data_IF_714825633495
#
_entry.id   IF_714825633495
#
_cell.length_a   1.000
_cell.length_b   1.000
_cell.length_c   1.000
_cell.angle_alpha   90.00
_cell.angle_beta   90.00
_cell.angle_gamma   90.00
#
_symmetry.space_group_name_H-M   'P 1'
#
loop_
_entity.id
_entity.type
_entity.pdbx_description
1 polymer ?
#
# COMPACT_ATOMS: atom_id res chain seq x y z
N UNK A 1 31.59 5.99 24.48
CA UNK A 1 30.47 5.65 24.02
C UNK A 1 29.62 6.97 24.14
N UNK A 2 28.38 7.18 22.93
CA UNK A 2 28.04 8.23 22.87
C UNK A 2 26.62 8.27 23.87
N UNK A 3 26.56 8.62 24.67
CA UNK A 3 24.94 8.52 25.58
C UNK A 3 24.04 8.60 24.89
N UNK A 4 23.04 7.56 24.18
CA UNK A 4 21.80 7.89 23.73
C UNK A 4 20.48 8.81 23.77
N UNK A 5 20.77 9.60 24.58
CA UNK A 5 20.19 10.62 24.90
C UNK A 5 20.80 11.83 23.91
N UNK A 6 22.22 11.83 23.58
CA UNK A 6 22.94 12.55 23.10
C UNK A 6 22.45 12.25 21.42
N UNK A 7 22.10 11.03 21.23
CA UNK A 7 22.22 10.71 19.98
C UNK A 7 20.86 10.75 19.16
N UNK A 8 19.82 10.77 20.18
CA UNK A 8 18.16 11.28 20.10
C UNK A 8 17.75 13.11 20.02
N UNK A 9 19.09 13.38 20.77
CA UNK A 9 18.88 15.18 20.65
C UNK A 9 19.30 15.79 19.24
N UNK A 10 20.51 14.53 18.87
CA UNK A 10 20.86 15.13 17.23
C UNK A 10 19.86 14.85 16.09
N UNK A 11 19.03 14.14 16.17
CA UNK A 11 17.57 13.94 15.35
C UNK A 11 17.33 14.98 15.16
N UNK A 12 16.87 15.56 16.00
CA UNK A 12 15.84 17.06 15.80
C UNK A 12 16.87 17.96 14.76
N UNK A 13 18.12 17.90 14.84
CA UNK A 13 19.40 18.66 14.30
C UNK A 13 19.48 18.17 12.71
N UNK A 14 18.88 17.25 12.47
CA UNK A 14 19.32 16.37 10.97
C UNK A 14 18.78 17.84 10.20
N UNK A 15 19.54 17.83 9.22
CA UNK A 15 18.57 18.83 7.73
C UNK A 15 18.19 17.36 7.13
N UNK A 16 17.26 17.84 6.59
CA UNK A 16 16.25 17.26 5.68
C UNK A 16 17.49 16.44 4.99
N UNK A 17 17.65 14.65 4.92
CA UNK A 17 18.38 13.67 4.43
C UNK A 17 18.00 13.76 2.86
N UNK A 18 18.45 14.11 2.21
CA UNK A 18 18.73 14.04 0.65
C UNK A 18 18.47 12.38 0.36
N UNK A 19 17.26 12.31 -0.39
CA UNK A 19 16.51 11.20 -0.64
C UNK A 19 17.34 9.98 -1.64
N UNK A 20 18.42 10.29 -1.90
CA UNK A 20 18.97 9.83 -2.87
C UNK A 20 20.58 9.34 -2.39
N UNK A 21 20.90 8.75 -1.40
CA UNK A 21 22.08 8.68 -1.27
C UNK A 21 22.61 7.42 -1.93
N UNK A 22 23.47 8.17 -2.45
CA UNK A 22 24.47 7.12 -3.21
C UNK A 22 23.60 5.77 -4.18
N UNK A 23 23.01 6.40 -4.90
CA UNK A 23 21.98 5.69 -5.98
C UNK A 23 21.08 4.89 -5.88
N UNK A 24 20.91 4.39 -4.20
CA UNK A 24 19.39 4.36 -3.80
C UNK A 24 18.45 5.09 -3.63
N UNK A 25 16.97 4.51 -4.41
CA UNK A 25 16.24 4.72 -4.28
C UNK A 25 15.43 5.26 -3.01
N UNK A 26 14.28 6.01 -2.12
CA UNK A 26 13.66 5.94 -1.57
C UNK A 26 12.75 5.51 -1.70
N UNK A 27 12.61 4.16 -1.20
CA UNK A 27 11.20 3.04 -1.02
C UNK A 27 9.89 3.86 -0.62
N UNK A 28 10.22 4.35 0.48
CA UNK A 28 9.08 4.89 1.10
C UNK A 28 8.26 6.31 0.89
N UNK A 29 9.20 7.08 0.03
CA UNK A 29 8.77 8.69 -0.54
C UNK A 29 8.94 8.97 0.32
N UNK A 30 10.20 9.08 1.09
CA UNK A 30 9.94 9.97 1.95
C UNK A 30 9.42 10.48 3.79
N UNK A 31 8.72 9.56 3.51
CA UNK A 31 7.32 9.38 4.53
C UNK A 31 8.23 9.10 6.25
N UNK A 32 9.27 8.42 6.40
CA UNK A 32 10.03 8.51 7.35
C UNK A 32 11.71 8.81 7.08
N UNK A 33 12.51 8.80 7.69
CA UNK A 33 13.63 9.48 7.77
C UNK A 33 14.65 7.88 8.19
N UNK A 34 13.65 7.06 9.15
CA UNK A 34 13.81 5.68 9.76
C UNK A 34 13.45 4.68 9.17
N UNK A 35 14.39 3.51 8.98
CA UNK A 35 13.56 2.41 8.00
C UNK A 35 14.28 1.02 8.91
N UNK A 36 13.93 -0.07 8.65
CA UNK A 36 14.76 -1.32 8.78
C UNK A 36 15.70 -1.23 7.67
N UNK A 37 16.67 -1.53 8.43
CA UNK A 37 18.10 -1.65 7.50
C UNK A 37 18.44 -3.38 6.94
N UNK A 38 19.49 -3.85 6.30
CA UNK A 38 19.63 -4.82 6.87
C UNK A 38 21.22 -5.14 7.62
N UNK A 39 20.81 -5.15 9.02
CA UNK A 39 21.77 -5.73 9.89
C UNK A 39 23.02 -6.84 10.13
N UNK A 40 22.18 -7.99 9.29
CA UNK A 40 23.02 -8.87 9.21
C UNK A 40 22.58 -9.56 10.90
N UNK A 41 21.73 -9.68 11.17
CA UNK A 41 21.59 -9.83 12.96
C UNK A 41 19.53 -9.99 12.78
N UNK A 42 19.23 -9.16 12.84
CA UNK A 42 17.35 -8.98 12.81
C UNK A 42 17.12 -9.29 10.98
N UNK A 43 17.48 -8.31 10.26
CA UNK A 43 17.34 -8.42 9.17
C UNK A 43 18.64 -8.98 8.08
N UNK A 44 18.76 -10.46 8.00
CA UNK A 44 20.31 -10.91 7.58
C UNK A 44 20.60 -10.30 6.11
N UNK A 45 19.44 -10.17 5.44
CA UNK A 45 19.88 -10.06 4.12
C UNK A 45 18.76 -9.12 3.48
N UNK A 46 18.33 -8.91 1.90
CA UNK A 46 17.98 -8.46 0.76
C UNK A 46 16.25 -8.90 1.31
N UNK A 47 15.43 -8.48 1.78
CA UNK A 47 13.69 -9.45 2.73
C UNK A 47 13.22 -10.45 1.59
N UNK A 48 13.00 -10.15 -0.19
CA UNK A 48 12.53 -10.78 -1.31
C UNK A 48 13.63 -12.14 -0.96
N UNK A 49 15.21 -11.64 -1.17
CA UNK A 49 15.86 -13.22 -1.00
C UNK A 49 15.76 -13.88 0.01
N UNK A 50 15.34 -13.70 1.32
CA UNK A 50 14.89 -14.23 2.45
C UNK A 50 13.71 -14.75 2.61
N UNK A 51 12.82 -14.71 2.02
CA UNK A 51 11.38 -15.30 1.79
C UNK A 51 11.70 -16.36 0.53
N UNK A 52 12.23 -16.10 -0.14
CA UNK A 52 12.74 -17.15 -1.20
C UNK A 52 13.61 -18.31 -0.75
N UNK A 53 13.84 -18.56 0.20
CA UNK A 53 14.67 -19.10 1.29
C UNK A 53 14.14 -19.70 2.13
N UNK A 54 12.88 -19.49 2.70
CA UNK A 54 12.18 -19.57 3.91
C UNK A 54 11.12 -20.77 3.24
N UNK A 55 10.93 -21.87 3.71
CA UNK A 55 10.34 -22.90 3.43
C UNK A 55 9.41 -23.34 4.11
N UNK A 56 8.13 -23.45 3.88
CA UNK A 56 6.28 -24.02 4.54
C UNK A 56 5.83 -23.42 5.26
N UNK A 57 5.83 -22.07 4.96
CA UNK A 57 5.09 -20.93 5.58
C UNK A 57 3.82 -20.29 4.73
N UNK A 58 2.56 -20.54 4.66
CA UNK A 58 1.58 -20.27 3.76
C UNK A 58 1.37 -18.40 3.82
N UNK A 59 0.88 -17.80 2.98
CA UNK A 59 0.98 -16.17 2.61
C UNK A 59 -0.71 -16.08 2.07
N UNK A 60 -1.26 -14.97 2.63
CA UNK A 60 -1.92 -14.22 2.42
C UNK A 60 -1.38 -12.60 2.11
N UNK A 61 -1.84 -12.19 1.32
CA UNK A 61 -1.04 -10.49 1.25
C UNK A 61 -1.93 -9.97 -0.18
N UNK A 62 -2.40 -8.71 -0.01
CA UNK A 62 -3.10 -7.83 -0.88
C UNK A 62 -2.56 -6.44 -0.85
N UNK A 63 -3.59 -5.44 -1.62
CA UNK A 63 -3.74 -4.51 -1.47
C UNK A 63 -5.11 -3.77 -1.46
N UNK A 64 -5.17 -2.53 -1.19
CA UNK A 64 -6.58 -1.85 -1.59
C UNK A 64 -6.29 -0.59 -2.77
N UNK A 65 -7.06 -0.74 -3.91
CA UNK A 65 -7.03 -0.09 -5.22
C UNK A 65 -6.81 1.17 -5.04
N UNK A 66 -6.84 2.52 -3.71
CA UNK A 66 -6.55 3.54 -4.27
C UNK A 66 -5.74 3.93 -2.81
N UNK A 67 -4.50 3.13 -2.54
CA UNK A 67 -3.94 2.70 -1.67
C UNK A 67 -3.44 4.05 -0.82
N UNK A 68 -2.87 5.13 -1.86
CA UNK A 68 -2.65 6.45 -2.06
C UNK A 68 -3.37 7.38 -1.12
N UNK A 69 -4.88 7.25 -1.42
CA UNK A 69 -5.51 8.49 -1.19
C UNK A 69 -6.08 8.84 0.10
N UNK A 70 -5.35 7.89 1.35
CA UNK A 70 -5.47 8.00 3.05
C UNK A 70 -4.55 9.30 3.40
N UNK A 71 -3.50 9.52 2.34
CA UNK A 71 -2.91 9.88 2.59
C UNK A 71 -2.69 11.42 1.39
N UNK A 72 -3.46 11.61 0.91
CA UNK A 72 -3.79 12.58 -0.47
C UNK A 72 -5.03 13.24 -0.30
N UNK A 73 -5.95 12.66 -0.54
CA UNK A 73 -7.23 13.10 0.10
C UNK A 73 -8.03 14.16 1.30
N UNK A 74 -7.35 13.95 2.64
CA UNK A 74 -8.03 14.11 3.81
C UNK A 74 -7.17 15.86 3.98
N UNK A 75 -6.15 15.74 3.25
CA UNK A 75 -4.77 16.99 3.42
C UNK A 75 -5.32 17.76 1.81
N UNK A 76 -6.32 17.30 0.94
CA UNK A 76 -6.30 18.66 -0.31
C UNK A 76 -5.43 18.28 -1.18
N UNK A 77 -4.25 16.94 -0.73
CA UNK A 77 -3.40 17.47 -2.03
C UNK A 77 -3.67 16.64 -3.41
N UNK A 78 -4.74 16.11 -3.24
CA UNK A 78 -5.28 15.35 -4.80
C UNK A 78 -6.28 16.40 -5.75
N UNK A 79 -5.98 17.40 -4.98
CA UNK A 79 -7.03 18.77 -5.18
C UNK A 79 -5.89 20.01 -5.75
N UNK A 80 -4.88 20.31 -5.20
CA UNK A 80 -3.95 20.83 -4.88
C UNK A 80 -2.33 20.60 -5.78
N UNK A 81 -2.41 19.69 -5.61
CA UNK A 81 -1.13 18.85 -6.03
C UNK A 81 -0.82 19.36 -7.83
N UNK A 82 0.59 19.91 -8.24
CA UNK A 82 0.45 20.40 -9.40
C UNK A 82 1.53 18.82 -10.12
N UNK A 83 1.82 19.71 -11.39
CA UNK A 83 2.80 18.89 -12.16
C UNK A 83 4.20 18.57 -10.86
N UNK A 84 4.67 19.50 -10.53
CA UNK A 84 5.94 19.64 -10.32
C UNK A 84 6.34 18.77 -8.94
N UNK A 85 4.83 18.62 -8.57
CA UNK A 85 4.79 17.65 -7.08
C UNK A 85 5.17 16.07 -8.15
N UNK A 86 4.06 15.96 -9.05
CA UNK A 86 4.13 14.40 -9.52
C UNK A 86 5.64 14.24 -9.81
N UNK A 87 6.66 15.06 -10.54
CA UNK A 87 7.84 14.94 -10.99
C UNK A 87 8.80 14.36 -9.74
N UNK A 88 8.48 15.62 -8.49
CA UNK A 88 9.20 15.57 -7.17
C UNK A 88 9.25 14.24 -6.89
N UNK A 89 7.09 13.82 -7.06
CA UNK A 89 7.34 12.22 -5.86
C UNK A 89 8.19 11.26 -7.04
N UNK A 90 8.18 11.51 -8.18
CA UNK A 90 9.01 10.16 -9.28
C UNK A 90 10.01 10.27 -9.52
N UNK A 91 10.74 11.64 -9.01
CA UNK A 91 12.20 11.36 -8.91
C UNK A 91 12.76 10.19 -7.33
N UNK A 92 11.89 10.51 -6.01
CA UNK A 92 11.90 9.05 -5.30
C UNK A 92 12.32 8.00 -5.88
N UNK A 93 11.48 7.69 -6.91
CA UNK A 93 11.39 5.95 -7.29
C UNK A 93 11.84 6.05 -8.59
N UNK A 94 12.42 6.67 -9.39
CA UNK A 94 12.61 6.34 -11.02
C UNK A 94 13.39 7.12 -11.40
N UNK A 95 13.93 6.23 -11.49
CA UNK A 95 15.64 6.60 -12.22
C UNK A 95 15.42 7.91 -14.10
N UNK A 96 14.15 7.88 -13.95
CA UNK A 96 13.61 8.41 -15.20
C UNK A 96 12.38 9.11 -14.80
N UNK A 97 12.25 10.18 -13.97
CA UNK A 97 11.18 10.50 -13.69
C UNK A 97 10.23 11.25 -14.06
N UNK A 98 10.84 11.72 -15.43
CA UNK A 98 9.90 12.54 -16.44
C UNK A 98 9.23 11.20 -17.32
N UNK A 99 9.71 10.68 -17.92
CA UNK A 99 9.40 9.34 -18.55
C UNK A 99 8.06 8.66 -17.76
N UNK A 100 8.12 8.75 -16.38
CA UNK A 100 7.20 7.78 -15.63
C UNK A 100 6.23 8.96 -15.29
N UNK A 101 6.58 10.26 -14.96
CA UNK A 101 5.25 11.11 -15.06
C UNK A 101 4.43 11.18 -15.97
N UNK A 102 5.29 11.18 -17.62
CA UNK A 102 4.11 11.11 -18.96
C UNK A 102 3.80 9.77 -19.12
N UNK A 103 4.30 8.68 -18.47
CA UNK A 103 3.79 7.59 -18.65
C UNK A 103 2.19 7.58 -17.90
N UNK A 104 2.23 8.23 -16.82
CA UNK A 104 0.88 8.58 -15.74
C UNK A 104 0.39 9.43 -16.84
N UNK A 105 -0.14 10.26 -17.11
CA UNK A 105 -0.74 11.14 -17.94
C UNK A 105 -1.18 10.61 -19.22
N UNK A 106 -0.36 9.92 -20.03
CA UNK A 106 -0.76 9.12 -21.11
C UNK A 106 -1.29 8.16 -20.72
N UNK A 107 -1.78 7.48 -19.49
CA UNK A 107 -2.75 6.70 -19.00
C UNK A 107 -3.78 6.65 -18.51
N UNK A 108 -3.66 7.91 -18.07
CA UNK A 108 -4.80 8.57 -17.44
C UNK A 108 -5.15 10.15 -17.89
N UNK A 109 -5.66 10.64 -19.20
CA UNK A 109 -5.44 11.70 -19.35
C UNK A 109 -6.67 12.35 -19.13
N UNK A 110 -7.88 13.01 -18.52
CA UNK A 110 -8.17 13.37 -17.94
C UNK A 110 -8.36 13.28 -16.15
N UNK A 111 -7.07 12.95 -16.30
CA UNK A 111 -6.81 12.85 -14.20
C UNK A 111 -6.55 14.34 -14.26
N UNK A 112 -6.41 14.95 -13.37
CA UNK A 112 -5.55 16.01 -12.64
C UNK A 112 -4.12 15.77 -11.87
N UNK A 113 -2.96 16.43 -11.73
CA UNK A 113 -1.95 15.93 -11.35
C UNK A 113 -1.79 15.37 -9.74
N UNK A 114 -2.86 15.85 -9.17
CA UNK A 114 -3.01 15.11 -8.03
C UNK A 114 -3.76 13.35 -7.93
N UNK A 115 -4.35 13.69 -8.91
CA UNK A 115 -5.21 11.89 -9.04
C UNK A 115 -3.77 11.34 -9.89
N UNK A 116 -2.83 11.74 -10.62
CA UNK A 116 -1.80 10.93 -11.14
C UNK A 116 -0.63 10.83 -10.17
N UNK A 117 -0.54 11.74 -8.96
CA UNK A 117 0.66 11.40 -7.84
C UNK A 117 -0.32 10.39 -6.81
N UNK A 118 -1.52 10.51 -6.74
CA UNK A 118 -2.33 9.44 -5.93
C UNK A 118 -1.85 7.81 -6.42
N UNK A 119 -2.03 7.94 -8.10
CA UNK A 119 -1.68 6.73 -8.70
C UNK A 119 -0.33 6.23 -8.89
N UNK A 120 0.45 6.89 -8.79
CA UNK A 120 1.86 6.86 -8.41
C UNK A 120 2.18 6.58 -6.75
N UNK A 121 1.92 7.18 -6.09
CA UNK A 121 2.24 6.25 -4.56
C UNK A 121 1.64 4.94 -4.52
N UNK A 122 0.05 4.55 -5.01
CA UNK A 122 -0.45 3.66 -4.99
C UNK A 122 0.07 2.15 -5.82
N UNK A 123 0.61 2.65 -6.86
CA UNK A 123 2.06 2.12 -7.44
C UNK A 123 3.04 1.13 -6.67
N UNK A 124 3.18 2.07 -5.56
CA UNK A 124 4.25 1.61 -4.46
C UNK A 124 3.86 0.55 -3.98
N UNK A 125 2.84 0.50 -3.32
CA UNK A 125 2.22 -0.43 -2.64
C UNK A 125 1.85 -2.15 -3.32
N UNK A 126 1.08 -1.67 -4.34
CA UNK A 126 0.97 -2.74 -5.29
C UNK A 126 2.17 -3.58 -5.79
N UNK A 127 3.07 -2.83 -6.43
CA UNK A 127 4.35 -3.36 -7.03
C UNK A 127 5.21 -4.31 -5.98
N UNK A 128 4.95 -3.73 -5.08
CA UNK A 128 5.75 -4.11 -3.63
C UNK A 128 5.12 -5.59 -3.19
N UNK A 129 4.00 -5.87 -2.83
CA UNK A 129 3.35 -6.72 -2.63
C UNK A 129 2.97 -8.26 -3.98
N UNK A 130 3.01 -7.50 -4.72
CA UNK A 130 2.97 -8.63 -6.13
C UNK A 130 4.79 -8.98 -6.39
N UNK A 131 5.22 -8.32 -5.82
CA UNK A 131 6.91 -8.71 -6.27
C UNK A 131 7.07 -9.89 -5.18
N UNK A 132 6.35 -9.49 -3.90
CA UNK A 132 6.59 -10.34 -3.00
C UNK A 132 5.95 -12.15 -2.90
N UNK A 133 4.74 -11.88 -3.34
CA UNK A 133 4.15 -12.62 -3.62
C UNK A 133 4.21 -13.61 -4.68
N UNK A 134 4.86 -13.15 -6.02
CA UNK A 134 5.77 -13.70 -6.87
C UNK A 134 7.31 -14.72 -6.37
N UNK A 135 7.51 -13.96 -5.69
CA UNK A 135 8.76 -14.21 -5.08
C UNK A 135 8.18 -15.76 -4.09
N UNK A 136 7.39 -15.11 -3.11
CA UNK A 136 6.90 -16.46 -2.39
C UNK A 136 6.47 -17.56 -2.93
N UNK A 137 5.24 -17.68 -4.09
CA UNK A 137 5.07 -18.28 -4.78
C UNK A 137 5.89 -19.32 -5.52
N UNK A 138 6.83 -18.93 -6.10
CA UNK A 138 7.76 -18.99 -6.51
C UNK A 138 8.96 -20.32 -6.56
N UNK A 139 8.83 -19.96 -4.90
CA UNK A 139 10.59 -20.99 -3.86
C UNK A 139 10.00 -21.07 -2.32
N UNK A 140 8.87 -20.75 -2.25
CA UNK A 140 8.64 -21.00 -0.64
C UNK A 140 8.24 -22.61 0.22
N UNK A 141 7.52 -23.12 -1.08
CA UNK A 141 7.21 -24.64 -0.90
C UNK A 141 5.84 -24.00 -0.22
N UNK A 142 5.62 -22.89 0.50
CA UNK A 142 4.22 -22.36 0.50
C UNK A 142 2.89 -22.03 -0.10
N UNK A 143 1.28 -22.16 0.12
CA UNK A 143 0.70 -21.60 -0.25
C UNK A 143 0.25 -19.90 -0.21
N UNK A 144 0.39 -19.54 -1.71
CA UNK A 144 0.46 -17.97 -1.88
C UNK A 144 -0.76 -17.97 -2.22
N UNK A 145 -1.78 -16.52 -1.54
CA UNK A 145 -2.87 -16.19 -2.06
C UNK A 145 -2.70 -14.62 -1.81
N UNK A 146 -3.28 -14.21 -2.75
CA UNK A 146 -3.63 -12.82 -3.27
C UNK A 146 -5.12 -12.46 -2.71
N UNK A 147 -4.77 -10.67 -2.12
CA UNK A 147 -6.30 -10.68 -2.56
C UNK A 147 -6.36 -9.19 -2.92
N UNK A 148 -7.54 -8.15 -3.51
CA UNK A 148 -7.35 -6.67 -3.29
C UNK A 148 -8.87 -6.22 -3.21
N UNK A 149 -8.36 -5.29 -2.18
CA UNK A 149 -9.92 -4.94 -1.78
C UNK A 149 -10.10 -3.36 -2.18
N UNK A 150 -11.29 -3.26 -2.87
CA UNK A 150 -11.86 -2.64 -4.01
C UNK A 150 -13.32 -1.52 -3.37
N UNK A 151 -14.08 -1.76 -2.30
CA UNK A 151 -14.72 -1.01 -1.02
C UNK A 151 -14.47 0.24 -1.42
N UNK A 152 -16.00 1.08 -1.36
CA UNK A 152 -15.12 2.44 -1.74
C UNK A 152 -16.11 3.01 -0.14
N UNK A 153 -15.67 3.68 0.54
CA UNK A 153 -16.26 4.62 1.31
C UNK A 153 -16.90 5.59 0.95
N UNK A 154 -18.22 5.88 1.58
CA UNK A 154 -18.89 7.38 0.57
C UNK A 154 -17.75 8.96 1.55
N UNK A 155 -16.35 8.65 2.25
CA UNK A 155 -16.21 9.26 2.61
C UNK A 155 -15.32 10.22 2.09
N UNK A 156 -15.27 11.64 2.55
CA UNK A 156 -14.95 12.58 1.87
C UNK A 156 -15.41 13.23 0.20
N UNK A 157 -16.70 12.80 0.39
CA UNK A 157 -18.11 12.62 -1.12
C UNK A 157 -17.66 11.59 -1.75
N UNK A 158 -17.22 10.40 -1.39
CA UNK A 158 -16.56 9.16 -1.80
C UNK A 158 -15.12 9.78 -2.71
N UNK A 159 -14.65 10.52 -2.02
CA UNK A 159 -13.33 10.69 -2.63
C UNK A 159 -12.22 10.03 -2.00
N UNK A 160 -12.41 9.39 -1.29
CA UNK A 160 -11.34 8.54 -0.62
C UNK A 160 -10.80 7.37 -1.44
N UNK A 161 -12.36 6.53 -1.87
CA UNK A 161 -11.71 5.52 -2.39
C UNK A 161 -11.40 3.87 -1.59
N UNK A 162 -11.22 2.71 -1.93
CA UNK A 162 -10.71 1.97 -1.12
C UNK A 162 -9.11 2.41 -0.92
N UNK A 163 -8.61 3.39 0.25
CA UNK A 163 -7.99 3.72 0.51
C UNK A 163 -6.86 2.90 1.72
N UNK A 164 -5.99 3.41 1.92
CA UNK A 164 -4.79 2.22 2.80
C UNK A 164 -5.43 2.37 4.16
N UNK A 165 -5.57 0.81 4.35
CA UNK A 165 -5.92 0.24 6.01
C UNK A 165 -7.52 0.53 5.85
N UNK A 166 -8.18 0.79 4.52
CA UNK A 166 -9.58 0.91 4.72
C UNK A 166 -10.23 -0.57 4.86
N UNK A 167 -9.63 -1.98 4.88
CA UNK A 167 -10.32 -2.75 4.78
C UNK A 167 -9.60 -3.35 6.27
N UNK A 168 -8.78 -2.97 7.42
CA UNK A 168 -8.26 -3.32 8.56
C UNK A 168 -9.67 -3.94 9.25
N UNK A 169 -10.78 -2.35 9.56
CA UNK A 169 -11.90 -2.67 10.14
C UNK A 169 -12.77 -4.16 10.19
N UNK A 170 -12.90 -4.36 8.65
CA UNK A 170 -13.34 -5.80 8.03
C UNK A 170 -12.84 -7.01 8.76
N UNK A 171 -11.45 -6.79 8.57
CA UNK A 171 -10.43 -7.96 9.04
C UNK A 171 -10.94 -8.26 10.71
N UNK A 172 -11.06 -7.05 11.40
CA UNK A 172 -10.62 -7.21 12.98
C UNK A 172 -12.46 -7.50 13.42
N UNK A 173 -13.54 -7.14 12.47
CA UNK A 173 -14.85 -7.13 12.63
C UNK A 173 -14.94 -6.38 13.21
N UNK A 174 -14.66 -4.89 13.55
CA UNK A 174 -14.70 -3.89 14.34
C UNK A 174 -15.48 -2.68 13.41
N UNK A 175 -15.93 -2.84 12.36
CA UNK A 175 -16.22 -2.10 11.35
C UNK A 175 -17.77 -0.83 11.98
N UNK A 176 -18.49 -1.24 13.10
CA UNK A 176 -19.38 -0.28 13.91
C UNK A 176 -18.66 0.55 14.81
N UNK A 177 -17.34 0.65 15.24
CA UNK A 177 -16.62 1.62 15.56
C UNK A 177 -16.87 3.19 15.66
N UNK A 178 -17.74 4.02 16.51
CA UNK A 178 -18.24 5.08 15.92
C UNK A 178 -17.18 5.92 15.81
N UNK A 179 -15.78 5.43 15.91
CA UNK A 179 -14.61 6.65 15.31
C UNK A 179 -14.23 6.80 14.45
N UNK A 180 -14.78 5.51 13.23
CA UNK A 180 -14.25 5.52 12.39
C UNK A 180 -15.82 5.30 11.30
N UNK A 181 -16.86 6.65 11.79
CA UNK A 181 -18.11 6.53 10.97
C UNK A 181 -18.30 8.06 10.85
N UNK A 182 -19.05 8.61 10.14
CA UNK A 182 -18.93 9.88 9.75
C UNK A 182 -18.61 10.43 8.07
N UNK A 183 -18.92 11.59 7.77
CA UNK A 183 -18.91 12.26 6.53
C UNK A 183 -17.55 12.27 6.16
N UNK A 184 -15.97 12.05 7.36
CA UNK A 184 -15.01 12.39 6.94
C UNK A 184 -14.55 11.26 7.27
N UNK A 185 -15.02 10.08 7.66
CA UNK A 185 -14.57 9.71 8.78
C UNK A 185 -14.22 7.87 7.87
N UNK A 186 -13.12 7.15 7.85
CA UNK A 186 -12.69 6.17 7.29
C UNK A 186 -13.41 5.32 6.72
N UNK A 187 -14.45 5.07 7.24
CA UNK A 187 -15.64 4.21 6.64
C UNK A 187 -16.78 4.95 6.30
N UNK A 188 -16.81 6.37 6.40
CA UNK A 188 -17.99 7.14 5.76
C UNK A 188 -19.24 7.01 6.55
N UNK A 189 -20.51 7.60 6.78
CA UNK A 189 -21.70 7.86 7.51
C UNK A 189 -22.81 6.38 6.94
N UNK A 190 -22.68 5.88 5.79
CA UNK A 190 -23.63 5.40 5.00
C UNK A 190 -24.03 3.53 6.08
N UNK A 191 -24.37 3.00 5.52
CA UNK A 191 -24.55 1.92 5.93
C UNK A 191 -23.25 1.07 4.86
N UNK A 192 -23.00 0.22 5.36
CA UNK A 192 -21.77 -0.83 4.82
C UNK A 192 -22.70 -1.97 3.89
N UNK A 193 -22.00 -2.46 2.94
CA UNK A 193 -22.67 -3.46 2.05
C UNK A 193 -22.31 -4.69 2.95
N UNK A 194 -23.58 -5.19 2.73
CA UNK A 194 -24.14 -6.23 3.26
C UNK A 194 -22.92 -7.72 3.05
N UNK A 195 -23.37 -8.35 4.32
CA UNK A 195 -21.62 -9.16 4.31
C UNK A 195 -20.67 -9.20 3.91
N UNK A 196 -20.12 -7.76 3.57
CA UNK A 196 -18.86 -8.02 3.28
C UNK A 196 -17.99 -7.37 4.59
N UNK A 197 -18.43 -7.14 6.03
CA UNK A 197 -17.49 -7.86 7.35
C UNK A 197 -17.51 -8.91 7.22
N UNK A 198 -18.76 -9.72 6.91
CA UNK A 198 -18.49 -11.33 7.35
C UNK A 198 -17.75 -11.66 6.08
N UNK A 199 -17.90 -11.45 5.03
CA UNK A 199 -16.64 -12.03 4.64
C UNK A 199 -15.10 -11.74 4.41
N UNK A 200 -14.86 -10.80 4.30
CA UNK A 200 -13.65 -10.50 4.79
C UNK A 200 -12.84 -10.67 5.98
N UNK A 201 -13.70 -11.05 7.11
CA UNK A 201 -13.51 -11.47 8.50
C UNK A 201 -13.57 -13.18 8.35
N UNK A 202 -13.59 -13.67 7.65
CA UNK A 202 -14.21 -15.20 7.44
C UNK A 202 -13.25 -15.35 6.71
N UNK A 203 -12.48 -15.02 6.11
CA UNK A 203 -11.41 -15.63 5.12
C UNK A 203 -10.45 -15.24 5.81
N UNK A 204 -9.83 -14.22 6.68
CA UNK A 204 -8.76 -14.35 7.62
C UNK A 204 -8.48 -15.08 8.92
N UNK A 205 -10.18 -15.67 8.98
CA UNK A 205 -10.07 -16.50 10.52
C UNK A 205 -10.07 -18.02 9.68
N UNK A 206 -10.69 -18.38 8.24
CA UNK A 206 -9.88 -19.35 8.06
C UNK A 206 -8.67 -19.67 7.50
N UNK A 207 -7.73 -18.47 6.99
CA UNK A 207 -6.42 -18.64 6.98
C UNK A 207 -5.88 -18.87 7.74
N UNK A 208 -6.24 -17.99 8.86
CA UNK A 208 -5.14 -18.05 10.23
C UNK A 208 -5.49 -19.86 10.71
N UNK A 209 -6.47 -20.56 10.86
CA UNK A 209 -7.02 -21.66 11.10
C UNK A 209 -6.67 -22.80 10.47
N UNK A 210 -6.52 -22.50 9.13
CA UNK A 210 -5.91 -23.81 8.12
C UNK A 210 -4.89 -23.62 7.03
N UNK A 211 -4.35 -22.27 7.07
CA UNK A 211 -3.90 -21.54 5.83
C UNK A 211 -4.43 -21.39 4.74
N UNK A 212 -5.86 -21.59 4.44
CA UNK A 212 -6.70 -21.47 3.24
C UNK A 212 -7.69 -20.19 3.51
N UNK A 213 -7.56 -19.44 2.47
CA UNK A 213 -8.82 -18.30 3.06
C UNK A 213 -10.03 -18.76 2.14
N UNK A 214 -10.18 -19.56 1.42
CA UNK A 214 -11.23 -19.75 0.27
C UNK A 214 -11.50 -19.45 -0.99
N UNK A 215 -10.02 -19.40 -1.57
CA UNK A 215 -9.93 -19.30 -2.99
C UNK A 215 -8.78 -20.23 -3.29
N UNK A 216 -8.46 -20.35 -4.64
CA UNK A 216 -7.44 -21.32 -5.35
C UNK A 216 -5.94 -20.40 -5.12
N UNK A 217 -4.82 -21.02 -4.47
CA UNK A 217 -3.57 -20.90 -4.26
C UNK A 217 -3.01 -20.03 -5.98
N UNK A 218 -2.26 -18.70 -6.19
CA UNK A 218 -1.49 -18.59 -7.23
C UNK A 218 -2.68 -17.25 -7.86
N UNK A 219 -3.69 -17.38 -6.83
CA UNK A 219 -4.87 -16.53 -7.36
C UNK A 219 -4.89 -14.91 -6.56
N UNK A 220 -6.16 -14.13 -7.13
CA UNK A 220 -6.10 -13.10 -6.14
C UNK A 220 -7.80 -12.81 -6.04
N UNK A 221 -7.99 -12.74 -4.77
CA UNK A 221 -9.76 -12.73 -4.53
C UNK A 221 -9.87 -11.27 -4.24
N UNK A 222 -11.10 -10.71 -5.01
CA UNK A 222 -11.38 -9.23 -4.58
C UNK A 222 -12.13 -9.39 -3.73
N UNK A 223 -12.46 -7.91 -3.00
CA UNK A 223 -13.26 -8.41 -1.36
C UNK A 223 -14.06 -6.50 -2.14
N UNK A 224 -15.32 -6.61 -2.41
CA UNK A 224 -15.96 -4.75 -2.27
C UNK A 224 -16.96 -5.15 -3.78
N UNK A 225 -16.89 -3.85 -4.47
CA UNK A 225 -17.73 -3.61 -5.65
C UNK A 225 -16.78 -4.56 -6.54
N UNK A 226 -17.55 -5.39 -8.03
CA UNK A 226 -17.02 -5.92 -8.93
C UNK A 226 -17.06 -5.11 -10.07
N UNK A 227 -17.49 -4.41 -10.03
CA UNK A 227 -17.56 -3.21 -11.42
C UNK A 227 -16.47 -2.17 -11.60
N UNK A 228 -15.48 -2.02 -10.94
CA UNK A 228 -14.62 -0.99 -10.79
C UNK A 228 -13.28 -1.33 -11.88
N UNK A 229 -12.70 -2.71 -11.96
CA UNK A 229 -11.54 -2.93 -11.76
C UNK A 229 -10.87 -2.10 -13.15
N UNK A 230 -10.05 -0.82 -12.41
CA UNK A 230 -8.57 -0.74 -12.94
C UNK A 230 -7.90 -1.75 -13.21
N UNK A 231 -7.43 -2.18 -14.14
CA UNK A 231 -6.67 -3.28 -14.90
C UNK A 231 -4.72 -2.87 -14.09
N UNK A 232 -4.67 -3.56 -13.01
CA UNK A 232 -3.24 -3.75 -12.74
C UNK A 232 -2.26 -4.08 -13.90
N UNK A 233 -1.38 -3.49 -14.29
CA UNK A 233 -0.66 -3.75 -15.18
C UNK A 233 0.36 -4.66 -14.97
N UNK A 234 0.45 -5.86 -15.40
CA UNK A 234 1.86 -6.65 -15.37
C UNK A 234 3.27 -5.83 -15.94
N UNK A 235 3.99 -5.42 -15.24
CA UNK A 235 4.99 -5.09 -16.03
C UNK A 235 5.83 -3.51 -15.78
N UNK A 236 6.57 -3.08 -14.82
CA UNK A 236 7.20 -2.46 -15.11
C UNK A 236 8.72 -2.75 -14.32
#
# INVERSE_FOLDING_TARGET
MVPDARLVALIGNLPPIDHVAHGFLDTALGSSPFRPVIDGILVPGQPVRTVMAATGTDLLIGTTSDEADTYTVPCGLVDTATDADLLATARRRFADPARQAAAYRARFPAENPGRLLSHLITDTFTAGSRRLAQAHASRSGGRTFGYEFTWRPPAFAGALGACHCVELPFVFDRVDLPALRGECALLGADALPASLATEVHDAWVRFAATGQPGWRQGTTHRFGDRDGGRTLVAGL
#
